data_IF_746032535188
#
_entry.id   IF_746032535188
#
_cell.length_a   1.000
_cell.length_b   1.000
_cell.length_c   1.000
_cell.angle_alpha   90.00
_cell.angle_beta   90.00
_cell.angle_gamma   90.00
#
_symmetry.space_group_name_H-M   'P 1'
#
loop_
_entity.id
_entity.type
_entity.pdbx_description
1 polymer ?
#
# COMPACT_ATOMS: atom_id res chain seq x y z
N UNK A 1 4.81 -14.67 12.68
CA UNK A 1 3.72 -13.46 12.72
C UNK A 1 3.33 -13.52 11.74
N UNK A 2 1.78 -12.95 11.91
CA UNK A 2 0.74 -13.03 10.91
C UNK A 2 0.75 -11.97 10.22
N UNK A 3 0.97 -12.24 8.39
CA UNK A 3 0.85 -10.95 7.79
C UNK A 3 -0.46 -10.32 7.84
N UNK A 4 -0.75 -9.29 8.67
CA UNK A 4 -1.40 -8.77 8.79
C UNK A 4 -2.27 -7.97 7.44
N UNK A 5 -1.35 -7.94 6.64
CA UNK A 5 -1.92 -7.15 5.15
C UNK A 5 -1.87 -5.65 5.07
N UNK A 6 -1.86 -5.45 3.89
CA UNK A 6 -1.87 -3.79 3.64
C UNK A 6 -3.75 -3.09 4.19
N UNK A 7 -3.14 -1.73 4.37
CA UNK A 7 -4.94 -0.96 4.82
C UNK A 7 -5.18 -0.63 3.48
N UNK A 8 -6.21 -1.15 2.77
CA UNK A 8 -7.06 -1.33 1.39
C UNK A 8 -8.66 -0.55 1.71
N UNK A 9 -9.19 -0.68 2.96
CA UNK A 9 -10.14 -0.16 3.61
C UNK A 9 -10.17 -0.38 4.68
N UNK A 10 -11.78 0.23 5.19
CA UNK A 10 -12.18 0.29 6.64
C UNK A 10 -12.01 -1.12 7.95
N UNK A 11 -12.08 -2.09 6.92
CA UNK A 11 -11.96 -3.87 7.40
C UNK A 11 -10.58 -4.17 7.75
N UNK A 12 -9.86 -3.41 6.75
CA UNK A 12 -7.92 -3.83 7.15
C UNK A 12 -7.69 -3.15 8.11
N UNK A 13 -8.39 -1.46 7.85
CA UNK A 13 -7.49 -0.67 9.22
C UNK A 13 -8.08 -1.12 10.29
N UNK A 14 -9.03 -1.70 10.34
CA UNK A 14 -9.30 -2.05 11.94
C UNK A 14 -8.49 -3.70 12.37
N UNK A 15 -8.26 -4.24 11.44
CA UNK A 15 -7.40 -5.44 12.20
C UNK A 15 -5.92 -4.83 12.67
N UNK A 16 -5.50 -3.75 11.98
CA UNK A 16 -4.40 -2.87 12.23
C UNK A 16 -4.45 -2.12 13.55
N UNK A 17 -5.70 -2.24 13.82
CA UNK A 17 -5.76 -1.00 15.14
C UNK A 17 -5.91 0.57 14.79
N UNK A 18 -5.76 1.18 13.62
CA UNK A 18 -5.75 2.21 12.74
C UNK A 18 -6.74 3.08 13.28
N UNK A 19 -6.28 4.33 13.40
CA UNK A 19 -6.99 5.35 13.75
C UNK A 19 -7.33 6.10 12.23
N UNK A 20 -8.27 6.72 12.07
CA UNK A 20 -8.52 7.34 11.18
C UNK A 20 -8.68 8.87 10.75
N UNK A 21 -7.75 8.95 9.65
CA UNK A 21 -7.26 10.75 9.96
C UNK A 21 -8.35 11.51 9.07
N UNK A 22 -9.40 10.73 8.26
CA UNK A 22 -10.16 11.50 7.36
C UNK A 22 -10.13 11.76 6.15
N UNK A 23 -10.47 12.24 5.52
CA UNK A 23 -10.43 12.24 4.16
C UNK A 23 -9.73 13.54 3.63
N UNK A 24 -8.74 13.65 2.38
CA UNK A 24 -7.67 14.07 1.82
C UNK A 24 -7.66 13.84 0.17
N UNK A 25 -7.89 15.19 -0.34
CA UNK A 25 -7.09 15.17 -1.99
C UNK A 25 -5.59 14.54 -2.09
N UNK A 26 -5.68 13.85 -2.78
CA UNK A 26 -4.12 13.45 -3.26
C UNK A 26 -3.82 13.76 -4.32
N UNK A 27 -3.12 14.59 -5.18
CA UNK A 27 -2.89 13.90 -6.73
C UNK A 27 -4.28 14.07 -7.55
N UNK A 28 -5.24 14.66 -7.39
CA UNK A 28 -6.54 14.54 -7.55
C UNK A 28 -7.36 13.70 -7.50
N UNK A 29 -7.17 12.37 -6.42
CA UNK A 29 -7.66 12.02 -5.89
C UNK A 29 -8.50 11.90 -4.27
N UNK A 30 -9.62 11.15 -4.03
CA UNK A 30 -10.16 11.74 -2.81
C UNK A 30 -9.73 10.43 -2.09
N UNK A 31 -8.95 10.65 -1.00
CA UNK A 31 -8.21 9.48 -0.27
C UNK A 31 -8.59 9.24 0.97
N UNK A 32 -8.61 8.00 1.82
CA UNK A 32 -9.08 7.91 3.21
C UNK A 32 -7.76 8.05 3.56
N UNK A 33 -7.66 8.32 4.57
CA UNK A 33 -6.46 8.23 5.92
C UNK A 33 -6.59 7.25 6.74
N UNK A 34 -5.00 6.68 7.22
CA UNK A 34 -5.33 5.43 7.98
C UNK A 34 -3.86 5.88 8.78
N UNK A 35 -3.86 5.63 10.00
CA UNK A 35 -2.46 6.12 10.84
C UNK A 35 -2.20 5.17 11.97
N UNK A 36 -1.36 3.94 11.69
CA UNK A 36 -1.12 2.52 13.07
C UNK A 36 0.44 2.65 12.82
N UNK A 37 0.74 2.27 14.47
CA UNK A 37 1.80 1.75 14.84
C UNK A 37 1.78 0.08 14.54
N UNK A 38 3.25 -0.25 14.75
CA UNK A 38 3.44 -1.81 14.29
C UNK A 38 5.08 -1.70 14.42
N UNK A 39 5.67 -2.56 15.40
CA UNK A 39 6.75 -2.66 15.68
C UNK A 39 7.97 -1.29 16.17
N UNK A 40 7.23 -0.54 16.64
CA UNK A 40 7.87 0.64 16.73
C UNK A 40 8.41 1.59 15.49
N UNK A 41 7.33 1.32 14.53
CA UNK A 41 7.21 2.17 13.31
C UNK A 41 6.08 3.20 13.45
N UNK A 42 5.81 4.44 13.10
CA UNK A 42 4.74 5.02 12.59
C UNK A 42 4.15 4.82 11.33
N UNK A 43 3.08 4.25 10.92
CA UNK A 43 2.98 4.43 9.46
C UNK A 43 1.67 5.04 9.14
N UNK A 44 1.39 6.42 8.14
CA UNK A 44 0.27 6.91 7.88
C UNK A 44 0.21 6.25 6.10
N UNK A 45 -1.06 5.76 5.99
CA UNK A 45 -1.41 5.42 4.79
C UNK A 45 -2.50 6.57 4.15
N UNK A 46 -2.70 6.38 2.73
CA UNK A 46 -3.95 7.03 1.96
C UNK A 46 -4.42 6.39 0.88
N UNK A 47 -5.49 5.86 1.12
CA UNK A 47 -6.66 4.74 -0.18
C UNK A 47 -7.25 5.86 -0.69
N UNK A 48 -7.20 5.50 -2.06
CA UNK A 48 -8.32 5.91 -3.06
C UNK A 48 -9.47 5.46 -2.84
N UNK A 49 -10.76 6.11 -2.22
CA UNK A 49 -11.71 5.59 -2.23
C UNK A 49 -12.95 4.73 -3.69
N UNK A 50 -12.24 5.22 -4.52
CA UNK A 50 -12.50 4.75 -5.92
C UNK A 50 -12.00 3.43 -6.12
N UNK A 51 -10.71 3.19 -6.22
CA UNK A 51 -9.87 2.20 -6.52
C UNK A 51 -9.43 0.97 -5.43
N UNK A 52 -9.85 1.37 -3.86
CA UNK A 52 -8.97 0.61 -3.00
C UNK A 52 -7.48 0.88 -2.96
N UNK A 53 -7.04 1.44 -3.66
CA UNK A 53 -5.35 1.38 -3.65
C UNK A 53 -4.40 2.23 -3.10
N UNK A 54 -3.68 2.36 -2.45
CA UNK A 54 -2.72 3.16 -1.60
C UNK A 54 -2.16 3.94 -2.64
N UNK A 55 -2.44 5.44 -2.36
CA UNK A 55 -1.89 6.69 -3.04
C UNK A 55 -0.49 7.10 -2.51
N UNK A 56 -0.36 7.04 -1.28
CA UNK A 56 0.33 7.65 -0.56
C UNK A 56 0.88 6.82 0.43
N UNK A 57 2.24 6.67 1.26
CA UNK A 57 2.08 6.05 2.57
C UNK A 57 3.59 6.66 2.83
N UNK A 58 3.39 6.91 4.44
CA UNK A 58 4.63 7.50 5.47
C UNK A 58 5.01 6.25 6.56
N UNK A 59 6.22 5.97 6.38
CA UNK A 59 6.64 5.09 7.38
C UNK A 59 7.77 5.94 8.23
N UNK A 60 7.66 5.98 9.36
CA UNK A 60 8.55 6.40 10.17
C UNK A 60 8.80 5.48 10.90
N UNK A 61 10.81 5.04 11.07
CA UNK A 61 11.14 4.12 11.65
C UNK A 61 12.90 4.60 12.33
N UNK A 62 12.63 3.84 13.32
CA UNK A 62 14.15 4.59 14.35
C UNK A 62 15.25 4.40 13.06
N UNK A 63 15.66 3.66 11.46
CA UNK A 63 16.25 4.07 10.92
C UNK A 63 16.30 4.91 10.08
N UNK A 64 14.92 6.10 9.85
CA UNK A 64 14.76 7.13 8.89
C UNK A 64 12.75 6.67 8.89
N UNK A 65 13.09 7.52 7.78
CA UNK A 65 11.71 7.68 7.08
C UNK A 65 11.98 7.28 5.57
N UNK A 66 10.46 6.33 5.15
CA UNK A 66 10.35 6.07 3.77
C UNK A 66 8.99 6.57 3.62
N UNK A 67 8.83 6.88 2.39
CA UNK A 67 7.57 7.28 1.94
C UNK A 67 6.96 6.81 0.43
N UNK A 68 6.02 7.16 0.25
CA UNK A 68 5.94 6.48 -1.27
C UNK A 68 4.43 7.45 -1.99
N UNK A 69 4.33 7.50 -3.06
CA UNK A 69 3.53 8.46 -3.70
C UNK A 69 3.51 8.24 -4.58
N UNK A 70 2.15 6.99 -5.56
CA UNK A 70 1.76 6.78 -6.78
C UNK A 70 1.47 8.23 -7.81
N UNK A 71 2.22 7.85 -8.46
CA UNK A 71 2.41 8.70 -9.79
C UNK A 71 1.25 8.54 -10.91
N UNK A 72 1.24 7.25 -11.37
CA UNK A 72 0.35 7.46 -12.64
C UNK A 72 -0.61 6.02 -11.89
N UNK A 73 -1.69 6.17 -12.82
CA UNK A 73 -2.45 4.86 -12.40
C UNK A 73 -3.14 4.24 -13.65
N UNK A 74 -3.38 3.41 -14.45
CA UNK A 74 -4.16 2.86 -15.54
C UNK A 74 -5.14 1.69 -14.82
N UNK A 75 -6.58 2.16 -14.98
CA UNK A 75 -7.76 0.98 -14.83
C UNK A 75 -7.25 -0.26 -16.34
N UNK A 76 -6.78 0.19 -16.89
CA UNK A 76 -6.70 -0.92 -18.19
C UNK A 76 -6.07 -2.00 -17.99
N UNK A 77 -6.17 -3.06 -17.98
CA UNK A 77 -5.68 -4.51 -18.08
C UNK A 77 -4.42 -4.84 -18.93
N UNK A 78 -3.33 -5.00 -17.63
CA UNK A 78 -2.05 -4.98 -18.25
C UNK A 78 -2.04 -5.90 -18.88
N UNK A 79 -1.22 -5.83 -20.22
CA UNK A 79 -0.76 -6.88 -21.23
C UNK A 79 -0.45 -8.05 -20.75
N UNK A 80 -0.64 -9.42 -21.13
CA UNK A 80 -0.27 -10.82 -20.93
C UNK A 80 1.40 -10.67 -21.01
N UNK A 81 2.17 -9.92 -21.86
CA UNK A 81 3.43 -9.86 -21.72
C UNK A 81 4.27 -9.10 -20.73
N UNK A 82 3.29 -8.31 -20.07
CA UNK A 82 4.25 -7.67 -18.68
C UNK A 82 3.87 -8.57 -17.83
N UNK A 83 3.49 -9.84 -17.14
CA UNK A 83 3.65 -10.49 -16.53
C UNK A 83 4.69 -12.23 -17.36
N UNK A 84 5.66 -11.83 -18.49
CA UNK A 84 5.88 -12.47 -18.85
C UNK A 84 7.57 -12.58 -18.29
N UNK A 85 8.24 -13.50 -17.90
CA UNK A 85 9.35 -13.58 -16.83
C UNK A 85 10.71 -13.34 -17.84
N UNK A 86 11.24 -11.88 -18.09
CA UNK A 86 12.54 -11.35 -18.67
C UNK A 86 13.67 -12.62 -18.78
N UNK A 87 13.97 -12.74 -20.06
CA UNK A 87 15.56 -13.59 -20.28
C UNK A 87 16.24 -13.24 -18.72
N UNK A 88 17.15 -14.55 -18.45
CA UNK A 88 18.21 -14.54 -17.38
C UNK A 88 17.28 -14.48 -15.85
N UNK A 89 16.43 -14.59 -15.71
CA UNK A 89 16.13 -14.29 -14.72
C UNK A 89 15.20 -16.08 -14.45
N UNK A 90 15.68 -16.40 -12.81
CA UNK A 90 15.78 -18.00 -11.83
C UNK A 90 14.60 -17.32 -11.65
N UNK A 91 13.73 -18.58 -11.94
CA UNK A 91 12.55 -19.12 -11.08
C UNK A 91 12.85 -20.12 -9.60
N UNK A 92 12.76 -19.58 -8.56
CA UNK A 92 12.84 -19.97 -7.36
C UNK A 92 11.40 -20.65 -7.10
N UNK A 93 11.73 -22.24 -7.07
CA UNK A 93 10.34 -22.84 -6.21
C UNK A 93 9.84 -22.38 -4.92
N UNK A 94 8.99 -21.69 -4.86
CA UNK A 94 8.47 -21.99 -2.75
C UNK A 94 8.28 -23.30 -2.59
N UNK A 95 9.13 -23.71 -2.05
CA UNK A 95 9.05 -24.91 -1.18
C UNK A 95 7.66 -25.16 -0.57
N UNK A 96 7.04 -26.31 -0.80
CA UNK A 96 5.69 -26.62 0.19
C UNK A 96 5.93 -26.90 1.38
#
# INVERSE_FOLDING_TARGET
GENQGQITDEASAKKHNAKSLGVKEIAGRKCKGWQYSMSGSESTVWVDESVGCVVSSIQKTPQGTVSMLMKEFSPAAPPASAFSIPPGYKVMSAGG
#
